data_IF_987479994566
#
_entry.id   IF_987479994566
#
_cell.length_a   1.000
_cell.length_b   1.000
_cell.length_c   1.000
_cell.angle_alpha   90.00
_cell.angle_beta   90.00
_cell.angle_gamma   90.00
#
_symmetry.space_group_name_H-M   'P 1'
#
loop_
_entity.id
_entity.type
_entity.pdbx_description
1 polymer ?
#
# COMPACT_ATOMS: atom_id res chain seq x y z
N UNK A 1 32.78 10.48 -10.28
CA UNK A 1 31.72 11.40 -10.56
C UNK A 1 31.65 12.21 -9.07
N UNK A 2 31.20 13.45 -8.81
CA UNK A 2 31.23 13.94 -7.59
C UNK A 2 29.52 13.88 -6.76
N UNK A 3 29.49 12.79 -6.19
CA UNK A 3 28.11 12.60 -5.72
C UNK A 3 27.42 13.60 -5.17
N UNK A 4 27.67 14.26 -4.30
CA UNK A 4 27.30 15.55 -3.94
C UNK A 4 26.66 16.67 -5.30
N UNK A 5 27.56 16.65 -6.06
CA UNK A 5 27.27 17.83 -7.32
C UNK A 5 25.96 17.35 -8.18
N UNK A 6 25.88 15.42 -8.17
CA UNK A 6 24.97 14.69 -9.13
C UNK A 6 23.57 14.81 -7.97
N UNK A 7 23.58 14.62 -6.83
CA UNK A 7 22.24 15.09 -6.14
C UNK A 7 21.61 16.33 -6.02
N UNK A 8 22.79 17.54 -5.73
CA UNK A 8 21.85 19.10 -6.12
C UNK A 8 21.23 19.26 -7.42
N UNK A 9 21.86 18.25 -8.51
CA UNK A 9 20.86 18.71 -9.96
C UNK A 9 19.94 17.69 -9.61
N UNK A 10 19.80 16.62 -9.17
CA UNK A 10 18.44 15.88 -9.08
C UNK A 10 17.30 16.55 -8.29
N UNK A 11 18.09 17.74 -7.08
CA UNK A 11 16.79 18.00 -6.24
C UNK A 11 16.47 19.52 -7.09
N UNK A 12 17.22 19.75 -7.89
CA UNK A 12 16.80 20.76 -9.05
C UNK A 12 16.18 20.50 -10.03
N UNK A 13 16.06 19.25 -10.32
CA UNK A 13 15.06 18.55 -11.53
C UNK A 13 13.77 18.89 -10.56
N UNK A 14 13.63 18.10 -9.55
CA UNK A 14 12.51 17.88 -9.04
C UNK A 14 12.11 19.14 -8.46
N UNK A 15 12.54 20.08 -8.14
CA UNK A 15 12.32 21.89 -7.68
C UNK A 15 11.49 21.94 -8.71
N UNK A 16 11.98 22.23 -10.13
CA UNK A 16 11.52 22.55 -11.35
C UNK A 16 10.43 22.10 -11.47
N UNK A 17 9.96 20.31 -11.54
CA UNK A 17 8.90 20.11 -11.82
C UNK A 17 7.91 20.15 -10.89
N UNK A 18 8.14 20.10 -9.71
CA UNK A 18 7.30 21.15 -8.73
C UNK A 18 6.46 22.31 -9.01
N UNK A 19 7.63 23.18 -9.29
CA UNK A 19 7.55 24.97 -9.67
C UNK A 19 6.15 24.48 -10.99
N UNK A 20 6.58 23.61 -12.15
CA UNK A 20 6.11 23.37 -13.61
C UNK A 20 4.54 23.15 -12.70
N UNK A 21 4.40 22.09 -12.09
CA UNK A 21 3.12 21.39 -11.87
C UNK A 21 2.38 22.41 -11.11
N UNK A 22 2.52 22.80 -9.66
CA UNK A 22 1.92 23.80 -9.43
C UNK A 22 1.49 25.18 -10.04
N UNK A 23 2.38 25.62 -11.07
CA UNK A 23 2.21 26.74 -11.59
C UNK A 23 0.87 26.20 -12.48
N UNK A 24 0.29 25.09 -12.95
CA UNK A 24 0.06 24.46 -14.10
C UNK A 24 -1.95 24.57 -12.97
N UNK A 25 -1.50 24.78 -12.08
CA UNK A 25 -2.67 23.83 -11.24
C UNK A 25 -3.88 25.00 -11.42
N UNK A 26 -4.98 24.71 -11.74
CA UNK A 26 -6.02 25.97 -11.70
C UNK A 26 -6.22 26.34 -10.16
N UNK A 27 -6.71 27.53 -9.90
CA UNK A 27 -6.66 27.91 -8.50
C UNK A 27 -8.13 27.59 -8.28
N UNK A 28 -8.30 27.26 -6.92
CA UNK A 28 -9.36 26.22 -6.54
C UNK A 28 -9.86 26.58 -5.14
N UNK A 29 -10.86 27.52 -4.93
CA UNK A 29 -11.28 27.60 -3.37
C UNK A 29 -12.36 27.09 -2.54
N UNK A 30 -11.97 26.58 -1.96
CA UNK A 30 -12.86 25.38 -0.93
C UNK A 30 -14.03 26.52 -0.99
N UNK A 31 -15.44 25.60 -1.14
CA UNK A 31 -17.04 25.92 -1.49
C UNK A 31 -17.52 26.62 -2.53
N UNK A 32 -16.60 26.43 -3.62
CA UNK A 32 -16.86 26.44 -5.14
C UNK A 32 -17.51 25.44 -5.59
N UNK A 33 -18.47 25.53 -6.58
CA UNK A 33 -18.86 24.39 -7.86
C UNK A 33 -17.74 24.43 -8.41
N UNK A 34 -17.23 23.02 -8.41
CA UNK A 34 -16.61 22.92 -9.65
C UNK A 34 -16.89 21.64 -10.95
N UNK A 35 -16.48 21.66 -12.05
CA UNK A 35 -17.26 20.95 -12.96
C UNK A 35 -15.26 19.97 -13.33
N UNK A 36 -15.15 18.81 -13.20
CA UNK A 36 -13.74 18.50 -12.93
C UNK A 36 -14.46 16.95 -14.46
N UNK A 37 -13.62 16.94 -15.58
CA UNK A 37 -13.77 16.12 -16.41
C UNK A 37 -11.88 15.05 -16.11
N UNK A 38 -11.88 13.84 -16.46
CA UNK A 38 -11.12 13.24 -16.26
C UNK A 38 -10.88 12.16 -16.23
N UNK A 39 -10.01 10.96 -16.46
CA UNK A 39 -10.29 9.52 -17.10
C UNK A 39 -9.65 9.17 -15.12
N UNK A 40 -10.17 7.93 -14.81
CA UNK A 40 -10.13 7.25 -13.69
C UNK A 40 -8.45 6.28 -13.35
N UNK A 41 -7.54 7.03 -12.86
CA UNK A 41 -6.33 6.64 -13.13
C UNK A 41 -6.17 5.22 -11.95
N UNK A 42 -6.78 4.99 -11.25
CA UNK A 42 -6.85 3.76 -10.56
C UNK A 42 -8.21 3.04 -10.03
N UNK A 43 -8.23 1.97 -10.00
CA UNK A 43 -9.77 1.19 -9.50
C UNK A 43 -11.26 2.23 -7.93
N UNK A 44 -11.91 2.51 -8.24
CA UNK A 44 -12.56 2.90 -7.20
C UNK A 44 -12.64 2.37 -6.41
N UNK A 45 -12.39 3.23 -4.50
CA UNK A 45 -12.70 2.05 -3.40
C UNK A 45 -13.99 2.02 -2.99
N UNK A 46 -15.02 0.46 -3.21
CA UNK A 46 -15.83 0.35 -2.99
C UNK A 46 -16.02 0.14 -1.46
N UNK A 47 -17.10 0.49 -1.09
CA UNK A 47 -17.85 0.51 0.57
C UNK A 47 -18.72 0.84 0.92
N UNK A 48 -19.70 -0.04 1.12
CA UNK A 48 -21.25 0.07 1.85
C UNK A 48 -22.35 0.87 0.49
N UNK A 49 -21.95 0.22 -0.59
CA UNK A 49 -22.85 0.71 -1.50
C UNK A 49 -22.74 2.11 -2.14
N UNK A 50 -21.50 2.39 -1.74
CA UNK A 50 -20.29 3.76 -2.28
C UNK A 50 -19.61 3.06 -2.99
N UNK A 51 -18.82 4.50 -4.30
CA UNK A 51 -17.31 3.57 -4.29
C UNK A 51 -17.00 5.55 -4.20
N UNK A 52 -15.46 5.65 -3.84
CA UNK A 52 -14.76 6.78 -3.72
C UNK A 52 -13.71 6.63 -4.87
N UNK A 53 -13.77 7.80 -5.97
CA UNK A 53 -13.46 8.06 -6.84
C UNK A 53 -11.95 8.95 -6.80
N UNK A 54 -10.73 9.05 -6.92
CA UNK A 54 -10.03 10.01 -7.15
C UNK A 54 -9.68 10.07 -8.73
N UNK A 55 -9.57 11.58 -8.60
CA UNK A 55 -9.56 12.28 -9.67
C UNK A 55 -8.97 13.71 -9.31
N UNK A 56 -7.67 13.87 -9.86
CA UNK A 56 -6.80 15.02 -9.71
C UNK A 56 -6.42 15.32 -8.09
N UNK A 57 -6.25 14.17 -7.32
CA UNK A 57 -6.04 14.30 -6.29
C UNK A 57 -7.34 15.02 -5.16
N UNK A 58 -8.51 14.53 -5.63
CA UNK A 58 -9.59 14.91 -4.93
C UNK A 58 -10.32 13.86 -4.58
N UNK A 59 -11.12 13.56 -3.83
CA UNK A 59 -11.56 12.17 -3.44
C UNK A 59 -13.41 12.82 -3.67
N UNK A 60 -13.87 11.90 -3.99
CA UNK A 60 -15.66 12.07 -4.62
C UNK A 60 -16.11 10.48 -4.54
N UNK A 61 -17.10 11.00 -3.26
CA UNK A 61 -17.80 9.27 -2.71
C UNK A 61 -19.57 9.61 -3.28
N UNK A 62 -19.67 8.58 -4.42
CA UNK A 62 -21.33 8.15 -4.92
C UNK A 62 -21.86 7.12 -4.54
N UNK A 63 -23.23 7.50 -4.67
CA UNK A 63 -23.48 5.50 -4.63
C UNK A 63 -23.53 5.19 -5.66
N UNK A 64 -23.23 3.76 -5.63
CA UNK A 64 -23.38 2.77 -6.26
C UNK A 64 -25.46 2.43 -6.25
N UNK A 65 -26.16 2.14 -7.77
CA UNK A 65 -25.58 2.39 -8.98
C UNK A 65 -25.79 4.07 -9.58
N UNK A 66 -24.66 4.12 -10.53
CA UNK A 66 -23.77 3.16 -11.33
C UNK A 66 -22.42 2.71 -11.38
N UNK A 67 -21.89 2.03 -11.21
CA UNK A 67 -20.58 1.47 -11.28
C UNK A 67 -19.12 2.09 -12.10
N UNK A 68 -18.47 2.73 -11.81
CA UNK A 68 -17.31 3.26 -12.26
C UNK A 68 -16.26 2.32 -12.48
N UNK A 69 -15.30 2.57 -13.05
CA UNK A 69 -14.19 1.73 -13.30
C UNK A 69 -12.86 2.16 -14.22
N UNK A 70 -11.43 1.53 -13.26
CA UNK A 70 -10.40 1.99 -13.77
C UNK A 70 -10.20 2.25 -15.22
N UNK A 71 -10.10 3.26 -16.34
CA UNK A 71 -9.60 3.93 -17.82
C UNK A 71 -11.03 4.65 -17.78
N UNK A 72 -12.25 4.26 -17.18
CA UNK A 72 -13.39 5.34 -17.05
C UNK A 72 -13.09 7.01 -17.45
N UNK A 73 -13.70 7.37 -17.99
CA UNK A 73 -13.65 8.87 -18.18
C UNK A 73 -15.17 9.26 -17.80
N UNK A 74 -15.18 10.59 -16.38
CA UNK A 74 -16.04 10.98 -15.60
C UNK A 74 -16.20 12.24 -15.50
N UNK A 75 -17.67 13.05 -15.43
CA UNK A 75 -17.70 13.91 -15.39
C UNK A 75 -18.30 14.39 -13.97
N UNK A 76 -17.25 15.12 -12.95
CA UNK A 76 -17.56 15.23 -11.73
C UNK A 76 -18.14 16.86 -11.43
N UNK A 77 -19.44 16.73 -10.65
CA UNK A 77 -20.18 18.58 -10.25
C UNK A 77 -20.34 17.99 -8.91
N UNK A 78 -19.84 18.98 -8.45
CA UNK A 78 -20.29 19.49 -6.92
C UNK A 78 -19.23 20.32 -6.10
N UNK A 79 -19.57 20.26 -4.76
CA UNK A 79 -19.11 21.33 -3.93
C UNK A 79 -17.80 20.98 -3.43
N UNK A 80 -16.61 22.12 -3.63
CA UNK A 80 -15.48 21.77 -3.68
C UNK A 80 -15.15 21.52 -1.75
N UNK A 81 -14.27 20.83 -1.20
CA UNK A 81 -14.14 20.85 0.20
C UNK A 81 -12.64 20.62 0.41
N UNK A 82 -11.90 21.87 0.99
CA UNK A 82 -10.67 21.57 0.74
C UNK A 82 -9.53 21.36 1.76
N UNK A 83 -8.74 20.10 2.17
CA UNK A 83 -7.88 19.97 3.23
C UNK A 83 -7.35 20.78 3.26
N UNK A 84 -6.61 20.89 2.10
CA UNK A 84 -5.28 21.74 2.68
C UNK A 84 -5.48 23.67 2.27
N UNK A 85 -4.95 24.72 2.22
CA UNK A 85 -4.94 25.61 2.50
C UNK A 85 -4.60 26.50 1.45
N UNK A 86 -3.74 25.82 0.59
CA UNK A 86 -3.07 26.20 -0.89
C UNK A 86 -3.71 25.34 -2.01
N UNK A 87 -4.42 26.15 -2.84
CA UNK A 87 -4.76 25.78 -4.18
C UNK A 87 -5.44 24.54 -4.35
N UNK A 88 -6.21 24.18 -3.20
CA UNK A 88 -7.32 22.83 -3.31
C UNK A 88 -6.80 22.38 -3.67
N UNK A 89 -5.25 21.44 -3.32
CA UNK A 89 -4.87 20.27 -3.93
C UNK A 89 -5.23 19.26 -3.58
N UNK A 90 -5.69 18.59 -2.50
CA UNK A 90 -6.57 18.11 -2.06
C UNK A 90 -7.89 18.08 -1.23
N UNK A 91 -8.83 17.78 -1.59
CA UNK A 91 -10.56 17.47 -0.57
C UNK A 91 -11.36 16.56 -0.91
N UNK A 92 -12.71 16.95 -0.73
CA UNK A 92 -13.68 16.23 -0.89
C UNK A 92 -14.76 16.81 -1.77
N UNK A 93 -15.06 16.73 -2.82
CA UNK A 93 -16.51 16.43 -3.75
C UNK A 93 -17.90 16.39 -2.98
N UNK A 94 -18.03 17.25 -2.65
CA UNK A 94 -19.10 16.94 -1.73
C UNK A 94 -20.46 17.17 -2.44
N UNK A 95 -21.48 16.33 -2.34
CA UNK A 95 -23.32 16.46 -3.31
C UNK A 95 -22.77 16.17 -4.79
N UNK A 96 -21.82 15.90 -4.65
CA UNK A 96 -21.00 15.13 -6.20
C UNK A 96 -22.03 14.30 -7.13
N UNK A 97 -22.69 15.04 -7.89
CA UNK A 97 -22.89 14.29 -8.86
C UNK A 97 -21.88 13.64 -10.32
N UNK A 98 -21.98 12.66 -10.23
CA UNK A 98 -20.81 11.81 -11.56
C UNK A 98 -21.80 11.26 -12.46
N UNK A 99 -21.30 11.77 -13.60
CA UNK A 99 -21.71 11.35 -15.12
C UNK A 99 -20.50 10.36 -15.29
N UNK A 100 -21.47 8.98 -16.03
CA UNK A 100 -20.04 9.06 -17.47
C UNK A 100 -19.74 9.69 -18.44
N UNK A 101 -18.49 10.09 -18.67
CA UNK A 101 -18.39 10.97 -20.04
C UNK A 101 -18.12 9.70 -21.28
N UNK A 102 -17.62 8.56 -20.72
CA UNK A 102 -16.64 7.77 -21.56
C UNK A 102 -16.37 6.26 -20.99
N UNK A 103 -16.49 5.09 -21.47
CA UNK A 103 -16.38 3.72 -20.87
C UNK A 103 -14.94 3.36 -21.90
N UNK A 104 -14.13 2.88 -20.94
CA UNK A 104 -12.67 1.81 -21.15
C UNK A 104 -11.81 2.71 -21.78
N UNK A 105 -11.56 3.95 -21.82
CA UNK A 105 -10.39 4.88 -22.25
C UNK A 105 -9.08 4.66 -21.69
N UNK A 106 -9.20 3.66 -20.42
CA UNK A 106 -7.96 3.27 -19.97
C UNK A 106 -6.93 2.07 -20.76
N UNK A 107 -7.51 2.04 -22.23
CA UNK A 107 -6.76 1.28 -22.89
C UNK A 107 -7.20 -0.34 -22.67
N UNK A 108 -6.41 -1.03 -24.18
CA UNK A 108 -6.17 -2.72 -23.32
C UNK A 108 -5.82 -2.92 -22.29
N UNK A 109 -4.72 -2.70 -21.32
CA UNK A 109 -4.21 -3.11 -20.24
C UNK A 109 -5.32 -2.54 -18.90
N UNK A 110 -6.52 -1.35 -18.74
CA UNK A 110 -7.62 -1.30 -18.31
C UNK A 110 -8.71 -2.30 -18.80
N UNK A 111 -9.04 -2.51 -19.42
CA UNK A 111 -10.08 -3.48 -19.69
C UNK A 111 -9.74 -4.84 -19.71
N UNK A 112 -8.49 -5.40 -19.81
CA UNK A 112 -8.45 -6.77 -19.46
C UNK A 112 -8.39 -7.16 -18.16
N UNK A 113 -7.63 -6.09 -17.38
CA UNK A 113 -7.58 -6.05 -15.76
C UNK A 113 -8.96 -6.06 -15.28
N UNK A 114 -9.79 -4.98 -15.56
CA UNK A 114 -11.24 -5.38 -15.11
C UNK A 114 -12.03 -6.69 -15.44
N UNK A 115 -11.57 -6.96 -16.69
CA UNK A 115 -12.12 -8.29 -17.48
C UNK A 115 -11.40 -9.78 -16.23
N UNK A 116 -10.45 -9.42 -15.75
CA UNK A 116 -9.56 -10.74 -14.85
C UNK A 116 -10.09 -10.50 -13.27
N UNK A 117 -10.49 -9.12 -12.97
CA UNK A 117 -10.97 -8.53 -11.59
C UNK A 117 -12.36 -9.33 -12.11
N UNK A 118 -13.25 -9.35 -12.48
CA UNK A 118 -14.37 -9.89 -12.37
C UNK A 118 -14.28 -11.59 -12.32
N UNK A 119 -13.50 -12.12 -13.41
CA UNK A 119 -13.31 -13.28 -13.34
C UNK A 119 -13.15 -14.19 -12.17
N UNK A 120 -11.73 -13.45 -11.30
CA UNK A 120 -11.64 -13.84 -10.11
C UNK A 120 -12.54 -13.75 -9.06
N UNK A 121 -13.21 -12.51 -9.27
CA UNK A 121 -14.18 -12.60 -8.39
C UNK A 121 -15.69 -13.65 -8.63
N UNK A 122 -15.63 -14.50 -9.67
CA UNK A 122 -16.48 -15.35 -9.85
C UNK A 122 -16.21 -16.64 -9.30
N UNK A 123 -14.74 -16.95 -9.73
CA UNK A 123 -14.19 -18.05 -8.92
C UNK A 123 -14.40 -17.85 -7.84
N UNK A 124 -14.13 -16.85 -6.82
CA UNK A 124 -14.05 -16.93 -5.14
C UNK A 124 -15.46 -16.83 -4.48
N UNK A 125 -16.38 -15.77 -5.57
CA UNK A 125 -17.90 -16.15 -4.90
C UNK A 125 -18.55 -17.95 -5.10
N UNK A 126 -17.80 -18.21 -6.25
CA UNK A 126 -18.57 -19.44 -6.45
C UNK A 126 -17.71 -20.78 -5.77
N UNK A 127 -16.85 -20.47 -5.02
CA UNK A 127 -15.92 -21.41 -4.23
C UNK A 127 -15.79 -21.52 -3.06
N UNK A 128 -16.31 -19.98 -1.88
CA UNK A 128 -16.05 -19.62 -0.27
C UNK A 128 -17.24 -19.37 -0.11
N UNK A 129 -17.49 -19.37 1.30
CA UNK A 129 -18.50 -18.34 1.73
C UNK A 129 -18.33 -16.90 1.40
N UNK A 130 -19.72 -16.40 1.57
CA UNK A 130 -19.21 -15.18 1.07
C UNK A 130 -18.68 -13.67 1.68
N UNK A 131 -18.23 -13.87 3.00
CA UNK A 131 -17.16 -13.69 4.17
C UNK A 131 -16.09 -13.76 3.45
N UNK A 132 -15.69 -15.15 3.03
CA UNK A 132 -14.14 -15.80 2.71
C UNK A 132 -13.96 -15.09 1.11
N UNK A 133 -15.21 -14.73 0.12
CA UNK A 133 -14.80 -14.16 -0.93
C UNK A 133 -14.36 -13.02 -0.82
N UNK A 134 -15.23 -12.25 -0.21
CA UNK A 134 -15.24 -10.66 0.10
C UNK A 134 -13.75 -10.45 0.32
N UNK A 135 -13.26 -10.96 1.70
CA UNK A 135 -12.12 -10.84 2.56
C UNK A 135 -10.65 -11.17 1.11
N UNK A 136 -10.83 -12.13 0.90
CA UNK A 136 -10.11 -12.56 -0.47
C UNK A 136 -9.98 -11.53 -1.13
N UNK A 137 -11.23 -11.62 -1.98
CA UNK A 137 -10.87 -9.93 -2.74
C UNK A 137 -10.75 -9.19 -2.53
N UNK A 138 -10.91 -8.68 -1.26
CA UNK A 138 -10.24 -7.62 -0.62
C UNK A 138 -8.53 -7.51 -0.59
N UNK A 139 -8.23 -8.47 -0.01
CA UNK A 139 -6.77 -8.89 0.06
C UNK A 139 -6.21 -8.78 -1.19
N UNK A 140 -6.45 -9.40 -2.55
CA UNK A 140 -6.20 -9.64 -3.85
C UNK A 140 -6.25 -8.72 -4.59
N UNK A 141 -7.54 -8.08 -4.42
CA UNK A 141 -7.93 -7.21 -5.90
C UNK A 141 -8.37 -5.94 -5.30
N UNK A 142 -8.16 -5.85 -3.76
CA UNK A 142 -8.91 -4.36 -3.34
C UNK A 142 -10.18 -4.56 -3.48
N UNK A 143 -11.50 -4.69 -3.96
CA UNK A 143 -12.97 -4.97 -3.88
C UNK A 143 -12.91 -4.98 -2.45
N UNK A 144 -13.57 -4.84 -1.64
CA UNK A 144 -13.95 -4.37 -0.16
C UNK A 144 -15.81 -4.91 -0.23
N UNK A 145 -16.13 -5.88 -1.01
CA UNK A 145 -17.68 -6.13 -0.65
C UNK A 145 -17.92 -5.98 0.73
N UNK A 146 -16.98 -6.16 2.21
CA UNK A 146 -17.07 -6.43 3.71
C UNK A 146 -18.24 -5.37 3.74
N UNK A 147 -18.99 -5.41 4.59
CA UNK A 147 -20.32 -5.21 5.23
C UNK A 147 -19.85 -4.01 6.38
N UNK A 148 -20.72 -3.38 6.94
CA UNK A 148 -19.75 -1.98 7.92
C UNK A 148 -19.47 -2.41 9.10
N UNK A 149 -20.18 -3.41 9.50
CA UNK A 149 -20.24 -4.00 10.58
C UNK A 149 -18.80 -5.07 10.91
N UNK A 150 -18.25 -5.27 9.86
CA UNK A 150 -16.86 -5.93 10.02
C UNK A 150 -16.19 -5.40 9.39
N UNK A 151 -15.90 -4.00 8.75
CA UNK A 151 -14.99 -2.91 8.64
C UNK A 151 -14.57 -1.73 9.81
N UNK A 152 -15.98 -1.70 10.95
CA UNK A 152 -15.56 -1.45 12.11
C UNK A 152 -14.99 -1.84 12.66
N UNK A 153 -14.78 -3.45 12.99
CA UNK A 153 -14.11 -4.54 13.58
C UNK A 153 -12.59 -4.24 13.01
N UNK A 154 -12.63 -4.59 11.65
CA UNK A 154 -11.10 -4.76 11.06
C UNK A 154 -10.58 -3.19 11.62
N UNK A 155 -11.32 -2.05 11.23
CA UNK A 155 -10.90 -0.82 11.62
C UNK A 155 -10.14 -0.36 13.36
N UNK A 156 -11.24 -1.50 14.37
CA UNK A 156 -10.20 -1.34 16.00
C UNK A 156 -9.61 -2.36 16.03
N UNK A 157 -9.67 -3.46 15.26
CA UNK A 157 -8.27 -4.08 15.38
C UNK A 157 -6.86 -3.91 14.53
N UNK A 158 -7.24 -2.48 14.02
CA UNK A 158 -6.09 -1.79 13.08
C UNK A 158 -5.94 -2.63 11.50
N UNK A 159 -6.38 -3.56 11.26
CA UNK A 159 -6.28 -4.38 10.08
C UNK A 159 -6.68 -4.05 8.54
N UNK A 160 -7.36 -2.68 9.05
CA UNK A 160 -8.12 -2.31 7.27
C UNK A 160 -7.08 -2.09 6.45
N UNK A 161 -5.67 -1.83 7.06
CA UNK A 161 -4.39 -1.96 5.92
C UNK A 161 -4.22 -2.75 5.08
N UNK A 162 -4.94 -4.18 6.40
CA UNK A 162 -4.22 -5.48 5.28
C UNK A 162 -5.20 -6.26 4.08
N UNK A 163 -6.44 -5.71 4.31
CA UNK A 163 -7.45 -6.22 3.37
C UNK A 163 -7.88 -5.25 2.41
N UNK A 164 -6.94 -4.00 2.82
CA UNK A 164 -7.15 -2.71 1.64
C UNK A 164 -5.62 -2.89 0.77
N UNK A 165 -5.95 -4.01 -0.50
CA UNK A 165 -4.90 -4.69 -1.20
C UNK A 165 -3.44 -3.43 -1.51
N UNK A 166 -2.73 -4.02 -0.30
CA UNK A 166 -1.28 -3.02 0.35
C UNK A 166 -0.58 -3.29 -0.53
N UNK A 167 0.81 -2.32 -0.53
CA UNK A 167 1.90 -2.73 -1.05
C UNK A 167 2.60 -3.92 -0.11
N UNK A 168 2.44 -4.00 1.12
CA UNK A 168 2.94 -5.52 1.61
C UNK A 168 2.63 -6.50 1.17
N UNK A 169 1.34 -6.73 0.54
CA UNK A 169 0.95 -7.91 0.17
C UNK A 169 1.22 -7.61 -1.47
N UNK A 170 1.71 -7.01 -2.01
CA UNK A 170 2.74 -7.34 -3.21
C UNK A 170 4.27 -7.50 -3.10
N UNK A 171 4.78 -7.37 -1.55
CA UNK A 171 6.18 -7.47 -1.30
C UNK A 171 6.34 -8.69 -0.95
N UNK A 172 5.40 -9.13 -0.12
CA UNK A 172 5.47 -10.87 0.06
C UNK A 172 5.03 -11.34 -0.64
N UNK A 173 4.62 -11.53 -1.57
CA UNK A 173 4.16 -12.14 -3.06
C UNK A 173 5.82 -12.42 -3.78
N UNK A 174 5.83 -11.47 -3.50
CA UNK A 174 6.67 -11.33 -4.70
C UNK A 174 8.79 -11.88 -4.18
N UNK A 175 8.63 -11.62 -2.91
CA UNK A 175 9.77 -12.48 -2.11
C UNK A 175 9.75 -14.14 -1.93
N UNK A 176 8.13 -14.67 -2.09
CA UNK A 176 8.16 -16.13 -2.03
C UNK A 176 7.98 -16.21 -3.55
N UNK A 177 7.91 -15.66 -4.54
CA UNK A 177 8.21 -16.20 -5.99
C UNK A 177 9.65 -15.96 -6.36
N UNK A 178 10.52 -15.46 -5.65
CA UNK A 178 11.62 -15.57 -5.53
C UNK A 178 12.57 -16.35 -5.01
N UNK A 179 11.90 -16.72 -3.73
CA UNK A 179 12.24 -18.09 -3.02
C UNK A 179 11.67 -19.44 -3.62
N UNK A 180 10.89 -19.70 -4.78
CA UNK A 180 10.26 -20.46 -5.06
C UNK A 180 10.94 -20.77 -6.54
N UNK A 181 11.22 -19.74 -7.25
CA UNK A 181 12.05 -20.09 -8.18
C UNK A 181 13.42 -20.21 -7.85
N UNK A 182 13.99 -19.98 -6.93
CA UNK A 182 15.66 -20.20 -6.56
C UNK A 182 15.46 -21.94 -5.79
N UNK A 183 14.03 -22.07 -5.18
CA UNK A 183 14.03 -23.66 -4.86
C UNK A 183 14.22 -24.50 -6.34
N UNK A 184 13.62 -23.70 -7.43
CA UNK A 184 13.65 -25.06 -8.63
C UNK A 184 14.69 -24.60 -9.84
N UNK A 185 15.58 -24.03 -9.15
CA UNK A 185 17.13 -23.58 -9.49
C UNK A 185 16.90 -22.34 -10.60
N UNK A 186 16.02 -21.88 -10.87
CA UNK A 186 16.61 -21.11 -11.67
C UNK A 186 17.34 -20.13 -12.03
N UNK A 187 18.21 -19.89 -12.93
CA UNK A 187 18.92 -18.75 -12.78
C UNK A 187 18.30 -17.25 -12.23
N UNK A 188 19.16 -16.60 -11.34
CA UNK A 188 18.79 -15.14 -10.90
C UNK A 188 17.78 -13.81 -12.52
N UNK A 189 18.74 -14.05 -13.25
CA UNK A 189 17.69 -12.89 -14.52
C UNK A 189 16.59 -14.08 -14.37
N UNK A 190 16.45 -14.71 -14.59
CA UNK A 190 15.02 -15.73 -15.04
C UNK A 190 14.04 -15.62 -13.89
N UNK A 191 14.36 -15.70 -12.71
CA UNK A 191 13.92 -15.12 -11.35
C UNK A 191 13.20 -14.28 -11.33
N UNK A 192 13.91 -12.72 -11.78
CA UNK A 192 13.84 -11.29 -11.46
C UNK A 192 12.62 -11.11 -12.43
N UNK A 193 12.96 -11.57 -13.81
CA UNK A 193 12.08 -11.18 -15.12
C UNK A 193 10.49 -11.95 -14.51
N UNK A 194 10.53 -12.90 -14.33
CA UNK A 194 9.21 -13.65 -13.73
C UNK A 194 8.59 -12.74 -12.89
N UNK A 195 9.42 -12.42 -11.78
CA UNK A 195 9.01 -11.69 -10.14
C UNK A 195 8.50 -10.42 -11.36
N UNK A 196 9.33 -9.66 -11.71
CA UNK A 196 8.34 -8.33 -12.44
C UNK A 196 7.32 -8.77 -13.30
N UNK A 197 7.26 -9.49 -13.79
CA UNK A 197 5.96 -10.09 -14.94
C UNK A 197 5.07 -9.79 -13.63
N UNK A 198 4.91 -10.49 -12.90
CA UNK A 198 4.26 -11.11 -12.02
C UNK A 198 3.93 -10.06 -11.04
N UNK A 199 4.33 -8.87 -10.89
CA UNK A 199 4.40 -7.74 -9.90
C UNK A 199 3.00 -7.01 -11.31
N UNK A 200 3.55 -7.09 -12.45
CA UNK A 200 2.96 -6.15 -13.53
C UNK A 200 1.37 -6.47 -13.61
N UNK A 201 1.31 -8.20 -14.17
CA UNK A 201 0.59 -8.82 -13.60
C UNK A 201 -0.58 -8.32 -12.76
N UNK A 202 0.09 -8.37 -11.58
CA UNK A 202 -1.11 -8.27 -10.19
C UNK A 202 -1.00 -6.69 -9.77
N UNK A 203 -0.55 -5.61 -10.32
CA UNK A 203 -1.07 -4.18 -10.23
C UNK A 203 -1.94 -4.25 -11.23
N UNK A 204 -2.05 -4.83 -12.42
CA UNK A 204 -3.10 -4.70 -13.63
C UNK A 204 -4.39 -5.13 -13.20
N UNK A 205 -4.30 -7.02 -12.44
CA UNK A 205 -5.55 -7.17 -11.70
C UNK A 205 -6.04 -5.99 -10.80
N UNK A 206 -5.00 -5.83 -9.91
CA UNK A 206 -5.68 -4.70 -8.38
C UNK A 206 -6.08 -3.25 -9.24
N UNK A 207 -6.22 -3.05 -10.31
CA UNK A 207 -6.54 -1.99 -10.62
C UNK A 207 -5.31 -0.45 -10.17
N UNK A 208 -4.34 -0.94 -10.38
CA UNK A 208 -2.91 0.13 -10.34
C UNK A 208 -3.59 0.93 -8.73
N UNK A 209 -3.72 0.73 -8.10
CA UNK A 209 -4.50 0.89 -6.42
C UNK A 209 -2.70 1.56 -6.19
N UNK A 210 -2.93 2.93 -6.01
CA UNK A 210 -1.41 3.92 -5.67
C UNK A 210 -0.31 3.30 -4.56
N UNK A 211 -0.79 2.45 -3.62
CA UNK A 211 0.07 1.31 -3.15
C UNK A 211 0.60 0.46 -3.62
N UNK A 212 -0.09 -0.23 -4.06
CA UNK A 212 0.70 -1.76 -5.57
C UNK A 212 1.53 -1.06 -6.38
N UNK A 213 1.36 0.16 -7.03
CA UNK A 213 2.10 1.01 -8.08
C UNK A 213 3.57 1.08 -7.20
N UNK A 214 3.23 1.86 -6.14
CA UNK A 214 4.69 2.14 -5.22
C UNK A 214 5.46 1.10 -4.59
N UNK A 215 4.71 0.08 -4.26
CA UNK A 215 5.52 -1.00 -3.74
C UNK A 215 6.05 -1.52 -5.26
N UNK A 216 5.32 -2.33 -6.23
CA UNK A 216 5.98 -2.61 -7.69
C UNK A 216 7.05 -1.38 -8.12
N UNK A 217 7.41 -0.31 -7.79
CA UNK A 217 8.89 0.85 -8.24
C UNK A 217 9.53 0.23 -7.15
N UNK A 218 9.45 -0.03 -6.14
CA UNK A 218 10.81 -0.50 -4.95
C UNK A 218 11.00 -1.64 -5.43
N UNK A 219 10.19 -2.82 -5.53
CA UNK A 219 10.73 -3.92 -5.55
C UNK A 219 10.83 -3.99 -6.94
N UNK A 220 10.72 -3.40 -7.75
CA UNK A 220 11.19 -3.48 -9.35
C UNK A 220 12.88 -2.53 -9.48
N UNK A 221 12.91 -1.68 -8.68
CA UNK A 221 14.21 -0.84 -7.99
C UNK A 221 15.47 -2.06 -7.29
N UNK A 222 15.12 -2.53 -6.03
CA UNK A 222 15.17 -3.86 -5.65
C UNK A 222 15.91 -4.91 -6.51
N UNK A 223 15.44 -5.59 -7.41
CA UNK A 223 15.17 -6.36 -8.45
C UNK A 223 16.08 -6.12 -9.65
N UNK A 224 16.35 -5.15 -9.91
CA UNK A 224 17.22 -4.26 -10.78
C UNK A 224 18.75 -4.21 -10.26
N UNK A 225 18.61 -4.11 -8.93
CA UNK A 225 19.72 -3.63 -7.93
C UNK A 225 20.22 -4.83 -8.04
N UNK A 226 19.82 -6.30 -7.54
CA UNK A 226 20.13 -7.58 -7.24
C UNK A 226 21.01 -8.42 -8.89
N UNK A 227 20.20 -7.92 -9.95
CA UNK A 227 20.42 -8.16 -11.37
C UNK A 227 21.64 -7.44 -11.80
N UNK A 228 22.42 -6.35 -11.17
CA UNK A 228 23.38 -5.65 -11.59
C UNK A 228 24.27 -5.92 -10.88
N UNK A 229 24.28 -6.77 -9.74
CA UNK A 229 25.03 -7.73 -8.81
C UNK A 229 25.18 -6.03 -7.91
N UNK A 230 25.09 -5.28 -7.45
CA UNK A 230 24.92 -3.85 -6.81
C UNK A 230 24.35 -4.22 -5.26
N UNK A 231 24.78 -4.52 -4.47
CA UNK A 231 23.87 -4.27 -3.08
C UNK A 231 24.17 -2.99 -2.90
N UNK A 232 22.76 -1.94 -3.10
CA UNK A 232 22.12 -1.10 -3.02
C UNK A 232 21.94 -0.68 -1.87
N UNK A 233 22.57 0.23 -0.64
CA UNK A 233 22.22 0.42 0.44
C UNK A 233 20.52 0.68 0.64
N UNK A 234 20.11 0.35 1.57
CA UNK A 234 18.47 0.19 1.39
C UNK A 234 18.04 1.61 1.04
N UNK A 235 18.73 3.09 1.98
CA UNK A 235 18.39 4.12 1.98
C UNK A 235 18.73 4.63 0.64
N UNK A 236 19.68 4.24 -0.24
CA UNK A 236 20.00 4.56 -2.11
C UNK A 236 18.61 4.78 -2.92
N UNK A 237 17.97 3.04 -2.32
CA UNK A 237 16.58 2.43 -2.86
C UNK A 237 15.77 3.26 -2.65
N UNK A 238 15.87 3.99 -1.01
CA UNK A 238 14.17 4.55 -0.80
C UNK A 238 14.42 5.97 -1.52
N UNK A 239 15.38 6.59 -1.48
CA UNK A 239 15.63 7.90 -1.95
C UNK A 239 14.91 7.87 -3.48
N UNK A 240 15.90 6.79 -4.39
CA UNK A 240 15.82 6.80 -5.40
C UNK A 240 13.93 6.64 -6.05
N UNK A 241 13.63 5.62 -5.29
CA UNK A 241 12.27 5.49 -5.67
C UNK A 241 11.60 6.87 -4.86
N UNK A 242 11.64 7.42 -3.57
CA UNK A 242 10.93 8.56 -3.55
C UNK A 242 10.87 9.54 -4.77
N UNK A 243 12.68 9.41 -5.43
CA UNK A 243 12.55 10.56 -6.42
C UNK A 243 11.52 10.37 -7.47
N UNK A 244 11.77 9.33 -7.93
CA UNK A 244 10.94 8.60 -9.22
C UNK A 244 9.77 9.17 -8.99
N UNK A 245 8.88 8.50 -7.89
CA UNK A 245 7.44 8.60 -7.79
C UNK A 245 7.49 10.15 -7.95
N UNK A 246 8.04 10.66 -7.22
CA UNK A 246 7.74 12.26 -6.92
C UNK A 246 7.46 13.30 -8.09
N UNK A 247 8.57 12.81 -9.09
CA UNK A 247 8.66 13.30 -10.15
C UNK A 247 8.19 13.32 -11.36
N UNK A 248 6.76 11.45 -11.17
CA UNK A 248 6.20 11.15 -11.95
C UNK A 248 4.40 12.45 -11.48
N UNK A 249 4.39 12.49 -10.39
CA UNK A 249 3.35 12.81 -9.58
C UNK A 249 3.85 13.45 -7.87
N UNK A 250 3.87 15.06 -8.04
CA UNK A 250 4.90 15.50 -7.61
C UNK A 250 3.02 15.82 -5.61
N UNK A 251 2.42 15.25 -6.00
CA UNK A 251 1.19 15.48 -5.33
C UNK A 251 1.59 13.81 -3.87
N UNK A 252 2.17 13.02 -3.80
CA UNK A 252 2.54 12.10 -2.95
C UNK A 252 3.50 12.48 -2.19
N UNK A 253 4.08 13.80 -2.42
CA UNK A 253 4.50 14.79 -0.65
C UNK A 253 3.98 14.36 0.28
N UNK A 254 2.49 15.11 -0.18
CA UNK A 254 1.68 15.62 0.97
C UNK A 254 0.35 14.03 1.36
N UNK A 255 0.84 12.76 0.73
CA UNK A 255 0.10 11.64 0.42
C UNK A 255 0.20 10.82 1.84
N UNK A 256 -0.51 10.37 2.96
CA UNK A 256 -0.51 9.92 3.89
C UNK A 256 -0.10 8.17 3.87
N UNK A 257 -1.04 7.55 2.35
CA UNK A 257 -0.38 6.42 2.03
C UNK A 257 0.87 6.02 1.72
N UNK A 258 1.36 7.09 0.97
CA UNK A 258 2.88 7.68 0.45
C UNK A 258 3.70 7.71 1.67
N UNK A 259 3.53 8.68 2.66
CA UNK A 259 4.52 8.98 4.15
C UNK A 259 4.14 8.02 5.01
N UNK A 260 3.41 6.75 4.98
CA UNK A 260 3.05 6.12 5.85
C UNK A 260 4.06 4.52 5.39
N UNK A 261 3.87 4.37 4.18
CA UNK A 261 5.15 3.56 3.25
C UNK A 261 6.51 3.80 3.30
N UNK A 262 6.65 4.96 3.28
CA UNK A 262 8.22 5.72 2.98
C UNK A 262 8.60 5.76 4.64
N UNK A 263 7.86 5.77 5.95
CA UNK A 263 8.18 5.90 6.88
C UNK A 263 8.33 4.62 7.69
N UNK A 264 7.49 3.54 7.16
CA UNK A 264 7.60 1.91 7.39
C UNK A 264 8.63 1.36 6.86
N UNK A 265 9.13 1.54 5.51
CA UNK A 265 10.39 1.44 5.20
C UNK A 265 11.87 1.97 5.75
N UNK A 266 11.93 3.28 6.27
CA UNK A 266 12.90 3.94 7.11
C UNK A 266 13.01 2.82 8.22
N UNK A 267 11.88 2.36 8.96
CA UNK A 267 11.96 1.92 9.86
C UNK A 267 12.85 0.25 9.74
N UNK A 268 12.15 -0.81 8.46
CA UNK A 268 12.78 -1.56 8.17
C UNK A 268 14.16 -1.65 7.94
N UNK A 269 14.71 -0.72 7.11
CA UNK A 269 16.15 -0.15 7.07
C UNK A 269 16.90 0.02 7.52
N UNK A 270 16.51 0.99 8.97
CA UNK A 270 16.65 0.81 10.32
C UNK A 270 17.21 -0.39 11.38
N UNK A 271 16.02 -1.29 11.14
CA UNK A 271 16.00 -2.55 12.08
C UNK A 271 17.11 -3.43 10.76
N UNK A 272 17.46 -3.53 9.69
CA UNK A 272 18.45 -4.14 8.77
C UNK A 272 19.81 -4.35 9.34
N UNK A 273 19.91 -2.83 10.19
CA UNK A 273 21.03 -2.84 10.96
C UNK A 273 21.29 -3.26 11.84
N UNK A 274 20.64 -3.58 12.83
CA UNK A 274 20.93 -4.52 14.13
C UNK A 274 20.83 -6.21 13.37
N UNK A 275 21.81 -6.73 14.13
CA UNK A 275 22.66 -7.70 14.20
C UNK A 275 21.58 -8.91 15.55
N UNK A 276 20.45 -9.66 15.54
CA UNK A 276 19.67 -10.07 16.39
C UNK A 276 20.35 -11.53 16.46
N UNK A 277 21.29 -11.55 17.57
CA UNK A 277 21.26 -13.21 17.79
C UNK A 277 20.59 -13.98 18.82
N UNK A 278 19.83 -15.03 18.48
CA UNK A 278 19.10 -15.75 18.74
C UNK A 278 18.54 -16.90 17.91
N UNK A 279 18.57 -18.31 18.58
CA UNK A 279 18.38 -19.80 17.81
C UNK A 279 17.21 -19.72 16.38
N UNK A 280 17.18 -19.96 16.04
CA UNK A 280 16.77 -19.62 14.22
C UNK A 280 14.99 -19.58 14.64
N UNK A 281 14.59 -20.48 15.30
CA UNK A 281 13.03 -19.99 15.63
C UNK A 281 12.53 -18.69 16.55
N UNK A 282 13.36 -18.69 16.99
CA UNK A 282 13.40 -17.55 18.46
C UNK A 282 13.21 -16.08 17.47
N UNK A 283 14.74 -16.68 16.36
CA UNK A 283 15.05 -15.53 15.74
C UNK A 283 13.88 -14.99 14.47
N UNK A 284 13.12 -15.58 14.07
CA UNK A 284 12.67 -15.82 13.01
C UNK A 284 10.97 -15.08 13.76
N UNK A 285 10.87 -15.34 14.96
CA UNK A 285 10.05 -14.88 15.52
C UNK A 285 10.32 -13.19 15.97
N UNK A 286 11.23 -13.10 16.71
CA UNK A 286 11.71 -11.85 16.83
C UNK A 286 12.20 -10.88 15.77
N UNK A 287 12.32 -11.29 14.75
CA UNK A 287 13.09 -10.64 13.23
C UNK A 287 11.21 -9.48 13.14
N UNK A 288 10.02 -10.87 12.65
CA UNK A 288 8.73 -10.25 12.88
C UNK A 288 7.89 -9.59 13.71
N UNK A 289 8.64 -9.74 14.77
CA UNK A 289 7.99 -8.50 16.18
C UNK A 289 8.79 -7.03 15.42
N UNK A 290 10.40 -7.46 15.51
CA UNK A 290 10.74 -6.04 15.58
C UNK A 290 10.37 -5.08 14.20
N UNK A 291 10.12 -5.86 13.33
CA UNK A 291 9.85 -5.78 11.73
C UNK A 291 8.06 -4.69 11.92
N UNK A 292 7.37 -5.22 12.57
CA UNK A 292 5.98 -4.70 12.99
C UNK A 292 6.70 -3.54 14.00
N UNK A 293 7.21 -3.75 14.87
CA UNK A 293 7.47 -2.32 15.55
C UNK A 293 8.26 -1.32 15.48
N UNK A 294 8.95 -2.00 14.34
CA UNK A 294 9.53 -0.54 13.58
C UNK A 294 8.43 0.07 12.65
N UNK A 295 7.93 -0.31 12.12
CA UNK A 295 6.73 0.11 11.19
C UNK A 295 5.74 1.04 11.88
N UNK A 296 5.60 0.22 12.75
CA UNK A 296 4.44 1.39 14.04
C UNK A 296 5.39 2.48 14.52
N UNK A 297 6.54 2.48 14.92
CA UNK A 297 7.72 3.91 15.80
C UNK A 297 7.61 4.54 14.47
N UNK A 298 7.92 4.36 13.19
CA UNK A 298 8.07 5.44 12.20
C UNK A 298 7.15 5.80 11.75
N UNK A 299 5.52 5.06 11.52
CA UNK A 299 4.17 5.86 11.13
C UNK A 299 3.16 6.07 12.35
N UNK A 300 3.96 5.71 13.39
CA UNK A 300 3.15 6.70 14.25
C UNK A 300 2.32 8.28 14.30
N UNK A 301 3.34 8.87 14.00
CA UNK A 301 3.31 10.07 14.00
C UNK A 301 2.31 10.74 12.93
N UNK A 302 2.63 10.23 11.54
CA UNK A 302 1.72 10.11 10.61
C UNK A 302 -0.01 9.44 10.48
N UNK A 303 -0.12 8.73 10.93
CA UNK A 303 -1.34 7.85 11.70
C UNK A 303 -1.84 8.64 12.63
N UNK A 304 -1.51 9.43 14.04
CA UNK A 304 -1.70 10.22 15.09
C UNK A 304 -2.66 11.87 14.24
N UNK A 305 -2.10 12.61 13.33
CA UNK A 305 -2.29 13.33 12.51
C UNK A 305 -3.04 13.52 11.39
N UNK A 306 -2.96 12.09 10.84
CA UNK A 306 -3.92 11.68 9.49
C UNK A 306 -5.30 11.63 9.92
N UNK A 307 -5.30 10.61 11.20
CA UNK A 307 -6.59 9.71 11.72
C UNK A 307 -6.82 9.66 12.86
N UNK A 308 -6.56 10.77 13.72
CA UNK A 308 -6.63 10.85 14.81
C UNK A 308 -7.02 9.79 16.05
N UNK A 309 -6.64 8.78 15.28
CA UNK A 309 -6.47 7.55 16.17
C UNK A 309 -5.79 6.36 16.05
N UNK A 310 -5.53 5.65 17.16
CA UNK A 310 -4.79 4.70 16.90
C UNK A 310 -5.02 3.25 17.86
N UNK A 311 -4.62 2.34 17.54
CA UNK A 311 -5.53 0.63 18.37
C UNK A 311 -4.46 0.26 18.43
N UNK A 312 -4.47 0.05 19.90
CA UNK A 312 -3.18 -0.46 20.80
C UNK A 312 -3.44 -2.17 20.83
N UNK A 313 -4.53 -2.72 20.08
CA UNK A 313 -4.62 -4.18 19.94
C UNK A 313 -4.07 -4.38 18.35
N UNK A 314 -3.75 -3.40 17.54
CA UNK A 314 -3.19 -3.72 16.48
C UNK A 314 -1.87 -4.80 16.23
N UNK A 315 -0.46 -4.48 16.70
CA UNK A 315 0.05 -5.34 17.35
C UNK A 315 0.14 -6.81 17.66
N UNK A 316 -0.87 -7.07 18.29
CA UNK A 316 -1.22 -8.82 18.46
C UNK A 316 -2.42 -8.88 16.98
N UNK A 317 -3.40 -8.20 17.05
CA UNK A 317 -3.84 -8.53 15.49
C UNK A 317 -2.72 -8.65 14.28
N UNK A 318 -2.21 -8.12 14.27
CA UNK A 318 -0.98 -8.12 13.09
C UNK A 318 -0.31 -9.46 12.96
N UNK A 319 0.33 -9.35 14.45
CA UNK A 319 0.73 -10.82 15.17
C UNK A 319 0.23 -11.91 14.50
N UNK A 320 -0.98 -12.11 14.92
CA UNK A 320 -1.77 -12.85 14.46
C UNK A 320 -2.54 -13.44 13.40
N UNK A 321 -2.39 -12.32 12.21
CA UNK A 321 -3.06 -12.58 10.71
C UNK A 321 -2.49 -12.21 10.20
N UNK A 322 -0.67 -12.02 10.11
CA UNK A 322 0.00 -11.29 9.16
C UNK A 322 0.39 -12.51 8.43
N UNK A 323 0.63 -13.64 9.26
CA UNK A 323 1.48 -14.79 8.46
C UNK A 323 0.34 -16.13 7.59
N UNK A 324 -1.28 -15.36 7.35
CA UNK A 324 -2.28 -16.09 6.33
C UNK A 324 -2.01 -14.93 5.32
N UNK A 325 -1.31 -13.93 4.77
CA UNK A 325 -1.96 -13.33 4.34
C UNK A 325 -0.92 -13.25 3.12
N UNK A 326 0.27 -13.88 3.06
CA UNK A 326 0.97 -14.67 1.98
C UNK A 326 0.46 -15.97 1.18
N UNK A 327 0.15 -16.77 2.46
CA UNK A 327 -0.53 -18.29 1.64
C UNK A 327 -2.19 -17.85 0.94
N UNK A 328 -2.66 -17.28 1.55
CA UNK A 328 -3.92 -16.70 0.46
C UNK A 328 -3.33 -15.71 -0.47
N UNK A 329 -2.51 -14.60 0.02
CA UNK A 329 -2.18 -14.44 -1.96
C UNK A 329 -2.09 -15.43 -2.82
N UNK A 330 -0.82 -16.69 -2.83
CA UNK A 330 -0.65 -17.58 -3.11
C UNK A 330 -1.60 -18.53 -3.89
N UNK A 331 -2.73 -18.98 -2.81
CA UNK A 331 -3.50 -19.65 -3.10
C UNK A 331 -4.72 -18.90 -4.19
N UNK A 332 -4.91 -17.68 -3.50
CA UNK A 332 -6.35 -16.83 -4.23
C UNK A 332 -5.80 -16.86 -5.35
N UNK A 333 -4.39 -16.39 -5.51
CA UNK A 333 -3.51 -15.71 -7.10
C UNK A 333 -3.68 -16.90 -8.35
N UNK A 334 -3.58 -18.18 -7.35
CA UNK A 334 -3.44 -19.46 -8.48
C UNK A 334 -4.78 -19.66 -8.77
N UNK A 335 -5.60 -20.20 -7.38
CA UNK A 335 -7.01 -19.97 -7.70
C UNK A 335 -7.78 -19.56 -8.64
N UNK A 336 -7.54 -18.16 -8.71
CA UNK A 336 -7.62 -17.28 -9.64
C UNK A 336 -7.53 -17.42 -11.37
N UNK A 337 -5.98 -17.77 -11.18
CA UNK A 337 -5.54 -18.26 -12.64
C UNK A 337 -5.72 -19.64 -13.24
N UNK A 338 -6.10 -20.35 -12.65
CA UNK A 338 -6.49 -21.53 -12.80
C UNK A 338 -8.03 -21.75 -13.12
N UNK A 339 -8.68 -20.94 -12.01
CA UNK A 339 -9.98 -20.94 -12.38
C UNK A 339 -10.61 -19.94 -13.68
N UNK A 340 -9.64 -19.55 -14.53
CA UNK A 340 -9.83 -19.02 -15.91
C UNK A 340 -10.29 -19.69 -17.14
N UNK A 341 -9.42 -21.19 -17.16
CA UNK A 341 -9.26 -22.27 -17.47
C UNK A 341 -10.15 -23.82 -17.45
N UNK A 342 -9.88 -23.55 -15.45
CA UNK A 342 -10.55 -24.83 -14.70
C UNK A 342 -11.33 -24.54 -13.58
N UNK A 343 -12.36 -24.08 -13.38
CA UNK A 343 -12.77 -23.76 -12.38
C UNK A 343 -13.09 -24.39 -11.20
N UNK A 344 -13.68 -25.99 -11.82
CA UNK A 344 -13.49 -27.27 -10.76
C UNK A 344 -12.30 -27.55 -9.69
N UNK A 345 -11.24 -27.00 -10.56
CA UNK A 345 -9.37 -27.54 -9.89
C UNK A 345 -9.98 -26.14 -9.05
N UNK A 346 -9.62 -24.91 -9.54
CA UNK A 346 -9.65 -23.44 -8.65
C UNK A 346 -10.60 -23.90 -7.21
N UNK A 347 -12.11 -24.68 -7.30
CA UNK A 347 -12.12 -24.72 -5.97
C UNK A 347 -11.41 -25.62 -5.19
N UNK A 348 -10.83 -26.78 -5.67
CA UNK A 348 -9.77 -27.32 -4.61
C UNK A 348 -8.94 -27.16 -4.11
N UNK A 349 -8.30 -25.75 -4.60
CA UNK A 349 -7.17 -24.71 -4.58
C UNK A 349 -7.66 -23.82 -3.33
N UNK A 350 -8.99 -23.70 -3.66
CA UNK A 350 -9.41 -22.31 -2.66
C UNK A 350 -9.99 -23.65 -1.43
N UNK A 351 -9.69 -24.87 -1.24
CA UNK A 351 -10.18 -25.12 0.20
C UNK A 351 -9.65 -24.95 1.31
N UNK A 352 -8.06 -25.03 1.28
CA UNK A 352 -6.71 -24.30 2.32
C UNK A 352 -7.14 -22.85 2.36
N UNK A 353 -7.52 -22.19 1.19
CA UNK A 353 -7.66 -21.05 1.69
C UNK A 353 -8.78 -20.67 2.49
N UNK A 354 -9.91 -21.07 2.54
CA UNK A 354 -11.12 -21.50 3.36
C UNK A 354 -10.99 -21.40 4.62
N UNK A 355 -9.96 -22.61 5.00
CA UNK A 355 -9.33 -22.65 6.24
C UNK A 355 -8.38 -21.05 6.99
N UNK A 356 -7.68 -20.84 6.41
CA UNK A 356 -7.00 -19.44 6.56
C UNK A 356 -7.85 -18.07 6.61
N UNK A 357 -9.29 -18.20 5.83
CA UNK A 357 -9.95 -17.06 5.87
C UNK A 357 -10.45 -17.01 7.38
N UNK A 358 -11.59 -18.38 7.76
CA UNK A 358 -12.50 -18.81 8.41
C UNK A 358 -11.22 -18.42 9.87
N UNK A 359 -10.19 -18.40 9.86
CA UNK A 359 -9.28 -18.06 11.05
C UNK A 359 -9.30 -16.70 11.00
N UNK A 360 -9.08 -16.04 9.80
CA UNK A 360 -8.68 -14.55 10.22
C UNK A 360 -9.76 -13.96 10.82
N UNK A 361 -11.00 -14.18 9.68
CA UNK A 361 -12.01 -13.94 10.17
C UNK A 361 -12.75 -13.97 11.14
N UNK A 362 -12.70 -14.94 12.25
CA UNK A 362 -12.47 -15.69 13.39
C UNK A 362 -11.41 -14.48 14.37
N UNK A 363 -10.52 -14.42 14.24
CA UNK A 363 -9.56 -13.41 14.70
C UNK A 363 -9.88 -11.87 14.67
N UNK A 364 -10.30 -11.47 13.39
CA UNK A 364 -10.71 -10.19 14.07
C UNK A 364 -12.70 -10.00 14.78
N UNK A 365 -13.28 -11.08 14.46
CA UNK A 365 -14.59 -11.06 15.33
C UNK A 365 -14.54 -11.18 16.19
N UNK A 366 -13.52 -11.75 17.27
CA UNK A 366 -13.17 -11.65 18.35
C UNK A 366 -12.56 -10.21 19.24
N UNK A 367 -11.19 -9.89 19.04
CA UNK A 367 -10.56 -8.66 18.75
C UNK A 367 -10.93 -7.52 18.78
N UNK A 368 -12.13 -7.69 17.41
CA UNK A 368 -13.47 -6.60 16.88
C UNK A 368 -14.30 -6.13 17.86
N UNK A 369 -14.63 -6.77 18.95
CA UNK A 369 -15.32 -6.52 19.85
C UNK A 369 -14.98 -5.23 21.12
N UNK A 370 -15.93 -4.22 20.46
CA UNK A 370 -15.93 -3.13 21.63
C UNK A 370 -14.68 -2.04 21.23
N UNK A 371 -14.67 -0.83 21.72
CA UNK A 371 -13.49 0.61 21.23
C UNK A 371 -12.53 0.50 22.53
N UNK A 372 -12.58 -0.46 23.21
CA UNK A 372 -12.13 -0.30 24.55
C UNK A 372 -9.98 -0.37 24.61
N UNK A 373 -9.70 -0.47 22.90
CA UNK A 373 -8.07 -0.96 22.84
C UNK A 373 -8.16 0.47 21.71
N UNK A 374 -8.89 1.55 21.58
CA UNK A 374 -8.69 2.46 20.54
C UNK A 374 -8.30 4.02 20.89
N UNK A 375 -7.50 4.27 21.16
CA UNK A 375 -6.40 5.47 21.75
C UNK A 375 -7.02 6.53 20.95
N UNK A 376 -7.89 7.36 21.11
CA UNK A 376 -8.11 8.63 20.35
C UNK A 376 -6.99 9.80 20.97
N UNK A 377 -6.52 10.55 19.84
CA UNK A 377 -5.66 11.56 20.45
C UNK A 377 -5.66 12.64 19.45
N UNK A 378 -5.81 13.63 20.55
CA UNK A 378 -6.29 15.22 19.73
C UNK A 378 -5.34 16.16 20.28
N UNK A 379 -4.98 17.09 19.30
CA UNK A 379 -3.80 18.11 19.62
C UNK A 379 -2.53 17.67 19.10
N UNK A 380 -2.34 16.95 18.45
CA UNK A 380 -0.92 16.09 18.13
C UNK A 380 -0.41 16.90 16.79
N UNK A 381 0.04 17.93 17.20
CA UNK A 381 0.48 18.61 15.59
C UNK A 381 1.49 18.60 14.81
N UNK A 382 2.28 19.15 13.54
CA UNK A 382 3.13 18.22 12.76
C UNK A 382 4.64 19.09 13.11
N UNK A 383 4.45 19.94 14.49
CA UNK A 383 5.83 20.17 15.56
C UNK A 383 6.34 19.07 15.70
N UNK A 384 5.25 18.58 16.63
CA UNK A 384 5.17 17.67 17.54
C UNK A 384 5.69 16.22 16.96
N UNK A 385 5.13 16.14 15.49
CA UNK A 385 6.19 15.23 14.65
C UNK A 385 7.69 15.37 14.31
N UNK A 386 7.88 16.31 14.07
CA UNK A 386 9.32 16.64 14.31
C UNK A 386 9.67 16.33 15.33
N UNK A 387 9.35 17.02 16.13
CA UNK A 387 10.16 16.80 17.68
C UNK A 387 10.46 14.73 17.85
N UNK A 388 9.31 13.92 17.30
CA UNK A 388 9.95 13.16 17.48
C UNK A 388 10.49 12.40 16.71
N UNK A 389 10.57 12.63 15.04
CA UNK A 389 11.32 12.39 14.07
C UNK A 389 12.73 12.56 14.59
N UNK A 390 12.98 13.80 15.02
CA UNK A 390 14.17 14.11 15.79
C UNK A 390 14.84 13.35 16.92
N UNK A 391 14.07 12.97 17.80
CA UNK A 391 14.39 12.02 18.95
C UNK A 391 14.86 11.15 18.17
N UNK A 392 14.07 10.40 17.34
CA UNK A 392 14.35 9.11 16.54
C UNK A 392 15.94 8.82 15.63
N UNK A 393 16.04 10.23 14.98
CA UNK A 393 17.29 10.35 14.55
C UNK A 393 18.22 10.21 15.28
N UNK A 394 18.26 10.86 16.76
CA UNK A 394 19.17 10.96 17.65
C UNK A 394 19.47 9.79 18.10
N UNK A 395 18.58 8.66 18.37
CA UNK A 395 18.50 7.81 19.03
C UNK A 395 19.51 6.56 18.38
N UNK A 396 19.13 6.56 16.65
CA UNK A 396 19.47 6.25 16.00
C UNK A 396 21.07 6.39 15.75
N UNK A 397 21.29 7.78 16.10
CA UNK A 397 22.59 8.05 15.55
C UNK A 397 23.37 7.40 16.73
N UNK A 398 23.15 7.87 18.12
CA UNK A 398 23.70 6.97 19.56
C UNK A 398 23.53 6.02 19.51
N UNK A 399 23.02 4.67 18.59
CA UNK A 399 22.83 3.56 18.49
C UNK A 399 23.90 3.11 18.00
N UNK A 400 24.22 3.79 16.68
CA UNK A 400 24.98 3.82 15.56
C UNK A 400 26.39 3.80 15.92
N UNK A 401 26.85 5.03 16.66
CA UNK A 401 27.98 5.64 17.34
C UNK A 401 28.76 4.51 18.15
N UNK A 402 27.71 3.83 18.89
CA UNK A 402 28.65 3.37 20.03
C UNK A 402 28.56 1.53 19.67
N UNK A 403 28.19 1.24 18.28
CA UNK A 403 28.25 0.16 17.95
C UNK A 403 29.53 0.18 17.21
N UNK A 404 30.22 1.51 16.53
CA UNK A 404 31.73 1.15 16.02
C UNK A 404 32.23 1.46 16.86
N UNK A 405 33.12 -0.13 17.22
CA UNK A 405 34.26 0.24 17.57
C UNK A 405 35.47 1.01 18.18
N UNK A 406 35.30 1.95 19.05
CA UNK A 406 36.48 2.45 18.66
C UNK A 406 37.82 2.04 18.90
N UNK A 407 38.21 1.81 17.66
CA UNK A 407 40.02 1.90 17.55
C UNK A 407 40.66 2.57 18.84
N UNK A 408 40.96 2.12 19.61
CA UNK A 408 41.93 2.19 21.12
C UNK A 408 42.92 2.38 20.32
N UNK A 409 43.40 3.07 19.87
CA UNK A 409 45.21 3.23 19.46
C UNK A 409 45.66 2.93 20.56
N UNK A 410 46.34 1.43 20.60
CA UNK A 410 47.60 1.03 21.35
C UNK A 410 48.69 1.10 20.49
N UNK A 411 49.09 2.53 20.62
CA UNK A 411 50.82 2.53 20.38
C UNK A 411 51.45 1.99 21.96
#
# INVERSE_FOLDING_TARGET
>A
MNIKKTWIGLLLVLGLRFGQYYYQLPERVGGEVVTIRGVLGSEPAQANGRQTLSLDGLYVSVRTPPEFHYGDEVMVEGKLLCYDTFRCIRGRIERARVSLVAQDQGGLLGRWGYLARMKFQDVYFGSLKREEANLLSGVLVGSIGLDRTFKEKLANVGLTHVVAASGMNLTLFVGFLIGFFKYFHWSRPLSAVFSIGAVVLYAIIAGFAPAIVRAGLMVGGVLIGLSLGRKGGGWWGLVMAGYLMLWVDPRLIVDFSFLLSFASMMGQIVLSTWKIHLPNVFKWLAENILQSVMAIVFTLPIIIIGFARFSLISMISNLLVLWTIEPLMILGGLAGIVGLVLPELAKLILIPAGVLLDYFLSVVKILGTGENFLLRVSGFNGLMAVGYYLILAGVYYYLMYYKTPKHTNKV
#
